data_IF_808772142725
#
_entry.id   IF_808772142725
#
_cell.length_a   1.000
_cell.length_b   1.000
_cell.length_c   1.000
_cell.angle_alpha   90.00
_cell.angle_beta   90.00
_cell.angle_gamma   90.00
#
_symmetry.space_group_name_H-M   'P 1'
#
loop_
_entity.id
_entity.type
_entity.pdbx_description
1 polymer ?
#
# COMPACT_ATOMS: atom_id res chain seq x y z
N UNK A 1 -6.89 0.15 -14.39
CA UNK A 1 -5.92 0.07 -13.58
C UNK A 1 -4.87 1.84 -13.92
N UNK A 2 -4.39 2.07 -15.11
CA UNK A 2 -3.84 2.97 -15.24
C UNK A 2 -4.44 4.58 -14.57
N UNK A 3 -5.25 4.82 -15.35
CA UNK A 3 -6.22 6.03 -14.86
C UNK A 3 -6.86 5.95 -13.43
N UNK A 4 -6.80 5.19 -12.44
CA UNK A 4 -6.64 5.11 -10.97
C UNK A 4 -5.28 5.13 -9.89
N UNK A 5 -3.99 4.93 -10.73
CA UNK A 5 -3.13 5.24 -10.54
C UNK A 5 -3.14 6.14 -10.70
N UNK A 6 -2.60 6.68 -11.64
CA UNK A 6 -2.84 8.33 -11.94
C UNK A 6 -3.52 9.14 -10.68
N UNK A 7 -4.58 9.37 -10.92
CA UNK A 7 -5.58 9.76 -9.66
C UNK A 7 -4.69 9.51 -8.58
N UNK A 8 -4.55 8.22 -8.11
CA UNK A 8 -4.33 8.48 -6.72
C UNK A 8 -2.72 8.94 -6.76
N UNK A 9 -1.60 9.13 -7.77
CA UNK A 9 -0.33 9.46 -7.72
C UNK A 9 -0.72 11.19 -7.57
N UNK A 10 -1.83 11.39 -8.31
CA UNK A 10 -1.87 13.02 -8.06
C UNK A 10 -2.28 13.41 -6.85
N UNK A 11 -3.44 12.84 -6.48
CA UNK A 11 -3.97 13.14 -4.61
C UNK A 11 -2.75 12.92 -3.85
N UNK A 12 -1.66 11.70 -3.88
CA UNK A 12 -0.14 11.75 -3.40
C UNK A 12 0.63 13.46 -3.42
N UNK A 13 0.49 13.70 -4.78
CA UNK A 13 1.09 14.80 -4.87
C UNK A 13 0.11 16.22 -4.17
N UNK A 14 -0.94 16.43 -4.06
CA UNK A 14 -1.34 17.26 -3.43
C UNK A 14 -1.38 17.24 -2.50
N UNK A 15 -1.10 16.02 -1.24
CA UNK A 15 -1.48 16.15 -0.06
C UNK A 15 0.01 15.58 0.76
N UNK A 16 1.00 15.61 -0.21
CA UNK A 16 2.17 15.43 0.96
C UNK A 16 3.42 16.65 -0.04
N UNK A 17 4.37 16.14 0.14
CA UNK A 17 5.79 16.74 -0.24
C UNK A 17 6.39 16.12 -1.40
N UNK A 18 5.88 14.82 -1.70
CA UNK A 18 6.65 14.11 -3.16
C UNK A 18 5.94 15.01 -4.67
N UNK A 19 7.24 14.59 -4.88
CA UNK A 19 6.71 15.08 -6.81
C UNK A 19 6.30 14.16 -7.33
N UNK A 20 5.21 14.00 -7.71
CA UNK A 20 4.28 12.61 -8.24
C UNK A 20 3.94 13.07 -9.78
N UNK A 21 3.96 13.82 -10.42
CA UNK A 21 3.53 14.40 -11.67
C UNK A 21 4.83 14.23 -12.70
N UNK A 22 5.55 13.78 -12.22
CA UNK A 22 6.82 13.27 -12.97
C UNK A 22 7.31 11.47 -13.13
N UNK A 23 6.52 10.85 -11.89
CA UNK A 23 6.56 9.44 -11.60
C UNK A 23 6.03 8.71 -12.67
N UNK A 24 6.77 7.83 -12.68
CA UNK A 24 6.25 6.56 -13.69
C UNK A 24 5.52 5.04 -13.26
N UNK A 25 4.15 5.19 -13.36
CA UNK A 25 3.18 3.93 -12.66
C UNK A 25 4.15 3.18 -12.42
N UNK A 26 4.03 2.31 -10.78
CA UNK A 26 4.69 1.04 -10.43
C UNK A 26 3.68 -0.04 -11.45
N UNK A 27 4.40 -1.30 -12.13
CA UNK A 27 3.35 -2.61 -12.19
C UNK A 27 2.21 -2.12 -11.02
N UNK A 28 0.99 -3.12 -11.05
CA UNK A 28 0.14 -3.52 -10.02
C UNK A 28 -0.41 -4.56 -10.87
N UNK A 29 -0.25 -5.39 -9.62
CA UNK A 29 -0.55 -7.02 -9.78
C UNK A 29 -1.39 -7.73 -8.82
N UNK A 30 -2.55 -7.90 -8.92
CA UNK A 30 -3.87 -8.27 -8.23
C UNK A 30 -3.79 -9.80 -7.87
N UNK A 31 -3.90 -9.98 -6.74
CA UNK A 31 -3.20 -11.82 -6.23
C UNK A 31 -4.32 -12.44 -5.51
N UNK A 32 -4.73 -13.45 -5.52
CA UNK A 32 -4.77 -14.28 -4.54
C UNK A 32 -4.08 -14.12 -3.31
N UNK A 33 -5.20 -14.41 -1.64
CA UNK A 33 -4.20 -14.05 -0.36
C UNK A 33 -3.07 -15.04 -0.45
N UNK A 34 -3.39 -16.46 -1.17
CA UNK A 34 -2.03 -17.67 -1.06
C UNK A 34 -1.03 -17.11 -2.13
N UNK A 35 -1.39 -16.50 -3.26
CA UNK A 35 -0.64 -15.85 -3.65
C UNK A 35 0.89 -14.95 -3.25
N UNK A 36 -0.38 -13.45 -2.55
CA UNK A 36 0.50 -12.46 -2.22
C UNK A 36 1.25 -12.94 -1.18
N UNK A 37 0.67 -14.05 0.35
CA UNK A 37 1.10 -14.23 0.90
C UNK A 37 2.58 -15.39 0.55
N UNK A 38 2.91 -16.13 -0.74
CA UNK A 38 3.99 -16.52 -1.33
C UNK A 38 4.77 -15.64 -1.35
N UNK A 39 4.58 -14.13 -2.48
CA UNK A 39 5.29 -12.86 -2.71
C UNK A 39 6.01 -12.51 -1.56
N UNK A 40 4.87 -12.29 -0.70
CA UNK A 40 5.56 -11.14 0.92
C UNK A 40 6.91 -12.45 1.39
N UNK A 41 6.97 -13.32 1.71
CA UNK A 41 7.31 -14.66 2.30
C UNK A 41 8.56 -15.28 1.05
N UNK A 42 8.74 -14.33 -0.04
CA UNK A 42 9.59 -15.25 -0.87
C UNK A 42 11.03 -15.33 -0.36
N UNK A 43 11.94 -16.62 -0.94
CA UNK A 43 12.79 -16.35 0.11
C UNK A 43 13.01 -16.87 1.72
N UNK A 44 11.92 -16.97 1.83
CA UNK A 44 11.28 -17.24 3.62
C UNK A 44 9.95 -18.37 3.57
N UNK A 45 10.07 -19.35 2.77
CA UNK A 45 9.00 -19.78 2.67
C UNK A 45 8.71 -21.25 4.19
N UNK A 46 9.15 -21.08 5.01
CA UNK A 46 9.35 -21.59 6.42
C UNK A 46 8.35 -20.72 7.63
N UNK A 47 8.26 -19.41 7.20
CA UNK A 47 7.70 -18.24 7.93
C UNK A 47 5.85 -18.41 7.63
N UNK A 48 5.63 -19.02 6.34
CA UNK A 48 4.46 -19.31 5.65
C UNK A 48 3.49 -19.30 6.82
N UNK A 49 2.63 -18.95 7.25
CA UNK A 49 1.57 -20.03 8.15
C UNK A 49 1.16 -21.30 7.57
N UNK A 50 0.14 -21.97 8.54
CA UNK A 50 0.20 -22.94 8.05
C UNK A 50 -1.00 -23.66 7.11
N UNK A 51 -1.67 -22.80 6.68
CA UNK A 51 -2.62 -22.55 6.01
C UNK A 51 -2.73 -21.79 4.47
N UNK A 52 -1.60 -21.18 4.80
CA UNK A 52 -0.96 -20.69 3.28
C UNK A 52 -1.37 -19.35 3.21
N UNK A 53 -2.07 -18.87 3.94
CA UNK A 53 -2.49 -17.18 4.36
C UNK A 53 -1.51 -16.30 5.19
N UNK A 54 -1.49 -15.39 5.09
CA UNK A 54 -1.12 -14.40 6.20
C UNK A 54 -2.27 -12.89 5.66
N UNK A 55 -3.06 -12.91 6.43
CA UNK A 55 -4.60 -12.28 6.62
C UNK A 55 -4.31 -10.93 7.13
N UNK A 56 -2.83 -10.71 7.49
CA UNK A 56 -2.30 -9.49 7.29
C UNK A 56 -1.92 -8.47 6.42
N UNK A 57 -1.78 -9.47 5.11
CA UNK A 57 -0.81 -8.64 4.27
C UNK A 57 -2.00 -8.55 3.64
N UNK A 58 -2.10 -7.29 3.01
CA UNK A 58 -2.84 -6.51 1.74
C UNK A 58 -2.17 -6.14 0.86
N UNK A 59 -1.04 -5.69 0.56
CA UNK A 59 -0.29 -5.46 -0.62
C UNK A 59 1.46 -5.22 0.10
N UNK A 60 1.78 -5.65 -1.21
CA UNK A 60 3.40 -5.09 -1.00
C UNK A 60 3.83 -4.30 -2.07
N UNK A 61 4.91 -3.65 -1.98
CA UNK A 61 5.29 -2.34 -3.13
C UNK A 61 7.28 -3.60 -3.01
N UNK A 62 7.23 -3.73 -4.29
CA UNK A 62 8.81 -3.88 -4.33
C UNK A 62 9.68 -3.33 -5.33
N UNK A 63 10.52 -2.49 -4.65
CA UNK A 63 11.41 -1.01 -6.12
C UNK A 63 12.22 -1.56 -6.79
N UNK A 64 12.58 -2.50 -6.31
CA UNK A 64 13.75 -3.29 -7.50
C UNK A 64 13.05 -4.63 -8.40
N UNK A 65 11.52 -4.79 -8.58
CA UNK A 65 11.14 -5.64 -9.92
C UNK A 65 10.33 -5.20 -10.46
N UNK A 66 10.63 -5.30 -12.13
CA UNK A 66 9.81 -4.62 -12.87
C UNK A 66 10.56 -3.18 -13.16
N UNK A 67 10.31 -2.35 -14.30
CA UNK A 67 11.16 -1.07 -14.76
C UNK A 67 10.95 -0.18 -13.43
N UNK A 68 10.12 0.23 -12.96
CA UNK A 68 9.75 0.91 -12.28
C UNK A 68 8.95 0.74 -10.74
N UNK A 69 9.39 -0.37 -10.49
CA UNK A 69 8.37 -1.40 -9.05
C UNK A 69 7.09 -1.83 -9.54
N UNK A 70 7.34 -2.88 -8.54
CA UNK A 70 6.27 -3.85 -8.44
C UNK A 70 5.02 -3.79 -7.25
N UNK A 71 3.98 -3.41 -7.41
CA UNK A 71 2.47 -3.48 -6.46
C UNK A 71 2.55 -5.10 -6.78
N UNK A 72 2.23 -5.78 -5.73
CA UNK A 72 1.81 -6.78 -5.84
C UNK A 72 0.25 -7.03 -4.15
N UNK A 73 -0.76 -6.97 -4.81
CA UNK A 73 -2.01 -6.67 -4.45
C UNK A 73 -3.02 -7.11 -4.05
N UNK A 74 -3.82 -7.88 -3.02
CA UNK A 74 -5.15 -8.75 -2.92
C UNK A 74 -6.20 -8.42 -4.55
N UNK A 75 -6.16 -9.53 -4.37
CA UNK A 75 -7.78 -9.16 -5.59
C UNK A 75 -8.63 -8.43 -4.68
N UNK A 76 -9.29 -7.48 -5.53
CA UNK A 76 -9.88 -6.43 -4.87
C UNK A 76 -11.51 -7.00 -4.25
N UNK A 77 -11.92 -8.35 -4.80
CA UNK A 77 -13.25 -9.24 -4.60
C UNK A 77 -12.70 -9.50 -3.05
N UNK A 78 -11.36 -9.76 -2.87
CA UNK A 78 -10.79 -10.20 -1.33
C UNK A 78 -11.20 -9.48 0.02
N UNK A 79 -11.41 -7.65 -0.88
CA UNK A 79 -11.42 -6.73 0.39
C UNK A 79 -13.07 -6.47 1.04
N UNK A 80 -13.87 -6.45 2.16
CA UNK A 80 -14.52 -5.96 2.95
C UNK A 80 -15.18 -5.04 2.33
N UNK A 81 -16.64 -5.42 1.57
CA UNK A 81 -17.44 -4.65 1.24
C UNK A 81 -17.36 -4.61 -0.15
N UNK A 82 -16.45 -5.24 -0.91
CA UNK A 82 -16.34 -5.31 -2.37
C UNK A 82 -17.57 -5.67 -3.04
N UNK A 83 -18.19 -6.50 -2.51
CA UNK A 83 -20.09 -6.46 -3.02
C UNK A 83 -20.84 -5.95 -3.15
N UNK A 84 -20.40 -4.72 -2.71
CA UNK A 84 -21.23 -3.72 -2.14
C UNK A 84 -20.99 -2.27 -3.76
N UNK A 85 -20.28 -2.82 -4.66
CA UNK A 85 -19.46 -2.07 -5.65
C UNK A 85 -19.79 -2.70 -7.43
N UNK A 86 -20.19 -1.91 -8.33
CA UNK A 86 -20.26 -2.68 -9.27
C UNK A 86 -18.91 -3.05 -9.89
N UNK A 87 -17.80 -2.40 -10.15
CA UNK A 87 -16.44 -2.71 -10.10
C UNK A 87 -15.86 -2.64 -8.03
N UNK A 88 -15.18 -3.86 -7.86
CA UNK A 88 -15.06 -4.11 -6.82
C UNK A 88 -13.71 -3.37 -6.70
N UNK A 89 -13.04 -2.71 -7.38
CA UNK A 89 -11.88 -1.63 -7.89
C UNK A 89 -12.15 0.01 -7.12
N UNK A 90 -13.64 0.02 -6.62
CA UNK A 90 -14.35 1.47 -6.66
C UNK A 90 -14.76 1.14 -4.69
N UNK A 91 -13.90 0.07 -4.38
CA UNK A 91 -14.14 -0.04 -2.97
C UNK A 91 -13.09 1.06 -2.10
N UNK A 92 -13.38 2.26 -1.33
CA UNK A 92 -12.23 2.85 -1.09
C UNK A 92 -11.65 2.10 -0.26
N UNK A 93 -11.90 1.16 0.74
CA UNK A 93 -10.42 0.03 1.13
C UNK A 93 -9.92 -0.32 0.27
N UNK A 94 -10.12 -0.96 -0.75
CA UNK A 94 -9.16 -1.42 -1.53
C UNK A 94 -8.33 0.08 -2.56
N UNK A 95 -9.17 1.23 -2.11
CA UNK A 95 -8.39 1.78 -3.01
C UNK A 95 -7.03 2.53 -2.26
N UNK A 96 -7.34 2.50 -1.08
CA UNK A 96 -6.45 2.98 0.37
C UNK A 96 -5.10 2.09 0.55
N UNK A 97 -5.51 0.61 0.33
CA UNK A 97 -4.17 -0.26 0.62
C UNK A 97 -3.37 -0.21 -0.90
N UNK A 98 -4.06 0.50 -1.82
CA UNK A 98 -3.10 0.77 -3.25
C UNK A 98 -1.99 2.19 -2.93
N UNK A 99 -3.35 3.38 -2.47
CA UNK A 99 -3.03 4.34 -2.32
C UNK A 99 -1.37 4.02 -1.13
N UNK A 100 -1.52 3.58 -0.38
CA UNK A 100 -0.21 2.98 0.67
C UNK A 100 0.91 2.79 -0.20
N UNK A 101 0.76 1.72 -0.61
CA UNK A 101 1.73 0.94 -1.67
C UNK A 101 2.58 2.39 -2.75
N UNK A 102 1.49 3.16 -3.18
CA UNK A 102 1.92 4.12 -4.21
C UNK A 102 2.90 5.28 -3.80
N UNK A 103 2.41 5.11 -1.70
CA UNK A 103 2.98 6.39 -1.20
C UNK A 103 4.67 6.02 -0.91
N UNK A 104 4.61 4.45 -0.77
CA UNK A 104 6.41 3.58 -0.95
C UNK A 104 6.92 3.54 -2.49
N UNK A 105 6.21 3.82 -3.50
CA UNK A 105 6.98 4.16 -4.77
C UNK A 105 7.07 5.45 -4.60
N UNK A 106 6.63 6.68 -4.45
CA UNK A 106 7.25 8.40 -4.61
C UNK A 106 8.40 7.90 -3.21
N UNK A 107 7.67 7.71 -2.04
CA UNK A 107 9.12 7.73 -1.38
C UNK A 107 10.21 7.12 -1.66
N UNK A 108 10.43 5.80 -2.19
CA UNK A 108 11.55 4.98 -3.00
C UNK A 108 12.16 6.40 -3.60
N UNK A 109 11.60 7.40 -5.16
CA UNK A 109 12.32 8.09 -5.88
C UNK A 109 12.48 8.77 -5.10
N UNK A 110 11.82 10.13 -4.03
CA UNK A 110 11.72 11.49 -3.68
C UNK A 110 12.02 11.07 -1.91
N UNK A 111 11.75 10.31 -1.97
CA UNK A 111 11.41 10.24 0.26
C UNK A 111 12.78 9.86 0.71
N UNK A 112 14.33 10.25 0.43
CA UNK A 112 15.48 9.53 0.80
C UNK A 112 15.28 9.47 2.47
N UNK A 113 15.05 10.14 3.02
CA UNK A 113 14.91 10.05 4.41
C UNK A 113 13.71 8.49 4.94
N UNK A 114 12.63 9.06 4.46
CA UNK A 114 11.14 8.53 4.61
C UNK A 114 11.25 6.96 4.06
N UNK A 115 12.17 6.76 3.03
CA UNK A 115 12.30 5.48 2.50
C UNK A 115 13.38 4.64 3.42
N UNK A 116 14.61 5.49 3.24
CA UNK A 116 15.70 4.94 4.54
C UNK A 116 15.05 4.45 5.80
N UNK A 117 13.92 4.74 6.25
CA UNK A 117 13.75 4.81 7.92
C UNK A 117 12.24 3.33 7.36
N UNK A 118 12.49 2.21 7.42
CA UNK A 118 10.56 1.50 7.22
C UNK A 118 10.09 2.08 7.86
N UNK A 119 10.24 2.84 9.60
CA UNK A 119 9.41 3.12 10.67
C UNK A 119 8.66 4.56 10.15
N UNK A 120 9.29 5.59 9.35
CA UNK A 120 8.79 6.73 9.09
C UNK A 120 8.18 6.36 7.80
N UNK A 121 8.64 5.48 6.62
CA UNK A 121 7.80 5.63 5.62
C UNK A 121 6.33 4.63 5.80
N UNK A 122 6.43 3.75 6.82
CA UNK A 122 4.68 3.16 6.87
C UNK A 122 4.17 4.36 7.85
N UNK A 123 4.65 4.70 8.98
CA UNK A 123 4.05 5.71 9.58
C UNK A 123 3.12 6.79 8.47
N UNK A 124 4.12 7.07 7.59
CA UNK A 124 3.80 7.85 6.75
C UNK A 124 2.34 7.45 5.37
N UNK A 125 2.80 6.56 5.14
CA UNK A 125 2.33 5.68 3.90
C UNK A 125 0.45 5.79 5.09
N UNK A 126 -0.06 5.14 6.38
CA UNK A 126 -0.44 5.04 7.15
C UNK A 126 -1.54 5.92 7.35
N UNK A 127 -0.79 7.18 7.61
CA UNK A 127 -1.28 8.55 7.82
C UNK A 127 -2.12 9.42 6.32
N UNK A 128 -1.54 9.03 5.30
CA UNK A 128 -1.59 9.63 4.47
C UNK A 128 -3.27 8.39 3.78
N UNK A 129 -3.84 7.43 3.86
CA UNK A 129 -4.36 6.12 4.02
C UNK A 129 -5.82 6.99 4.66
N UNK A 130 -5.37 7.38 5.79
CA UNK A 130 -6.37 7.55 7.16
C UNK A 130 -6.86 8.95 6.75
N UNK A 131 -6.07 10.01 5.82
CA UNK A 131 -6.30 11.34 5.68
C UNK A 131 -7.68 11.02 4.40
N UNK A 132 -6.76 10.30 3.27
CA UNK A 132 -8.20 9.67 1.96
C UNK A 132 -9.14 9.24 2.60
N UNK A 133 -9.57 8.50 3.26
CA UNK A 133 -10.63 7.56 3.73
C UNK A 133 -10.94 8.74 4.10
N UNK A 134 -11.03 9.76 5.46
CA UNK A 134 -11.65 10.61 5.99
C UNK A 134 -11.75 11.60 4.93
N UNK A 135 -11.40 12.17 3.95
CA UNK A 135 -11.62 12.70 2.43
C UNK A 135 -12.93 12.38 2.03
N UNK A 136 -12.91 11.10 1.73
CA UNK A 136 -14.00 10.75 1.45
C UNK A 136 -15.58 9.87 2.19
N UNK A 137 -15.45 10.25 3.68
CA UNK A 137 -16.09 10.30 4.34
C UNK A 137 -16.75 9.20 4.38
N UNK A 138 -15.48 7.72 5.02
CA UNK A 138 -15.33 6.48 4.53
C UNK A 138 -15.16 6.00 6.39
N UNK A 139 -15.39 5.02 6.65
CA UNK A 139 -14.88 4.79 8.31
C UNK A 139 -13.61 4.09 7.98
N UNK A 140 -12.60 4.74 8.66
CA UNK A 140 -11.37 4.14 8.62
C UNK A 140 -11.37 2.71 9.49
N UNK A 141 -11.22 1.58 9.25
CA UNK A 141 -10.68 -0.21 9.67
C UNK A 141 -9.31 0.28 10.51
N UNK A 142 -8.72 1.12 10.72
CA UNK A 142 -7.79 1.34 11.60
C UNK A 142 -8.20 1.86 12.90
N UNK A 143 -8.77 1.03 13.73
CA UNK A 143 -8.76 2.29 15.01
C UNK A 143 -7.40 3.04 15.80
N UNK A 144 -6.46 2.38 15.71
CA UNK A 144 -5.24 3.28 16.03
C UNK A 144 -4.17 3.12 15.23
N UNK A 145 -4.31 4.02 13.74
CA UNK A 145 -3.18 4.24 12.65
C UNK A 145 -1.44 4.40 13.98
N UNK A 146 -2.17 4.97 15.41
CA UNK A 146 -0.39 5.42 15.69
C UNK A 146 -0.29 4.13 16.55
N UNK A 147 -0.76 3.23 16.60
CA UNK A 147 -0.55 1.87 17.10
C UNK A 147 0.70 1.14 16.14
N UNK A 148 0.64 1.32 15.07
CA UNK A 148 1.56 0.55 13.58
C UNK A 148 2.89 1.99 13.97
N UNK A 149 2.68 3.55 14.02
CA UNK A 149 3.53 4.15 14.53
C UNK A 149 4.31 3.35 15.87
N UNK A 150 3.88 3.11 16.90
CA UNK A 150 5.09 2.68 18.27
C UNK A 150 5.67 1.24 17.99
N UNK A 151 5.28 0.34 16.56
CA UNK A 151 5.93 -1.07 16.65
C UNK A 151 8.19 -0.48 16.15
N UNK A 152 7.73 0.96 15.61
CA UNK A 152 8.85 1.13 14.36
C UNK A 152 9.52 2.40 15.37
N UNK A 153 9.89 2.64 16.53
CA UNK A 153 9.67 3.60 17.30
C UNK A 153 11.55 4.33 16.95
N UNK A 154 12.24 3.90 16.12
CA UNK A 154 13.74 4.63 15.86
C UNK A 154 14.23 4.03 14.35
N UNK A 155 14.71 5.33 13.78
CA UNK A 155 15.47 5.26 12.60
C UNK A 155 17.30 4.98 12.97
N UNK A 156 17.29 4.43 14.11
CA UNK A 156 18.82 4.50 14.36
C UNK A 156 18.83 3.06 14.15
N UNK A 157 19.65 2.61 12.87
CA UNK A 157 20.73 1.27 12.98
C UNK A 157 20.89 0.67 13.79
#
# INVERSE_FOLDING_TARGET
MDALIDLLLDWIGENSAYQTSDLEPPAVVELSPKELTREFYYGRAHLIPEDGVDDRVNAIYIANEGPDGTIFILSPEQIDGAENFADPRDNPLWREILLHELVHHAQHDHGAETWTCISLSESEAYQMGGTFLKQLNVPDPMKDRTASDKIYKSCDG
#
